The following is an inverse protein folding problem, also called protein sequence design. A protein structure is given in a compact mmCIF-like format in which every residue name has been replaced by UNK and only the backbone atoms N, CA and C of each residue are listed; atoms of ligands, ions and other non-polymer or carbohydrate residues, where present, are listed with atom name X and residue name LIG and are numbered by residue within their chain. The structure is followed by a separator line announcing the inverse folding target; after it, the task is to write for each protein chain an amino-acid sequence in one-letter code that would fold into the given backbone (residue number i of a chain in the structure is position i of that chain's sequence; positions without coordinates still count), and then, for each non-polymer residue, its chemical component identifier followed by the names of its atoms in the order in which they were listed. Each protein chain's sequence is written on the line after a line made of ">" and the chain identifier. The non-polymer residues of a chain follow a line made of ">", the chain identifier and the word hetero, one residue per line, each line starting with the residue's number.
data_IF_913705325363
#
_entry.id   IF_913705325363
#
_cell.length_a   1.000
_cell.length_b   1.000
_cell.length_c   1.000
_cell.angle_alpha   90.00
_cell.angle_beta   90.00
_cell.angle_gamma   90.00
#
_symmetry.space_group_name_H-M   'P 1'
#
loop_
_entity.id
_entity.type
_entity.pdbx_description
1 polymer ?
#
# COMPACT_ATOMS: atom_id res chain seq x y z
N UNK A 1 11.43 9.60 -0.90
CA UNK A 1 10.58 10.36 -0.02
C UNK A 1 10.58 9.79 1.07
N UNK A 2 9.56 9.70 1.71
CA UNK A 2 9.19 8.93 3.16
C UNK A 2 7.96 7.76 2.83
N UNK A 3 7.73 7.36 3.01
CA UNK A 3 6.58 6.37 2.63
C UNK A 3 5.18 6.73 3.64
N UNK A 4 4.91 7.66 4.64
CA UNK A 4 4.21 8.15 5.04
C UNK A 4 3.59 9.12 3.82
N UNK A 5 4.74 10.25 3.01
CA UNK A 5 4.55 11.06 2.13
C UNK A 5 3.58 10.16 0.65
N UNK A 6 4.59 9.09 0.70
CA UNK A 6 3.37 8.30 -0.68
C UNK A 6 2.02 8.07 -0.47
N UNK A 7 1.96 7.56 1.01
CA UNK A 7 0.30 6.99 0.99
C UNK A 7 -0.58 8.49 1.41
N UNK A 8 -0.14 9.59 1.76
CA UNK A 8 -0.97 10.84 1.50
C UNK A 8 -1.07 10.95 0.39
N UNK A 9 -0.26 11.01 -0.28
CA UNK A 9 -0.50 11.54 -1.74
C UNK A 9 -0.97 10.40 -3.11
N UNK A 10 -1.13 9.19 -2.64
CA UNK A 10 -1.86 8.27 -3.10
C UNK A 10 -3.08 8.28 -3.28
N UNK A 11 -3.75 8.50 -4.16
CA UNK A 11 -5.34 8.63 -4.54
C UNK A 11 -6.15 7.11 -5.16
N UNK A 12 -6.42 6.17 -4.68
CA UNK A 12 -6.75 5.13 -4.94
C UNK A 12 -8.42 4.79 -4.10
N UNK A 13 -9.19 5.97 -4.94
CA UNK A 13 -10.92 5.50 -4.36
C UNK A 13 -10.63 6.20 -3.16
N UNK A 14 -11.72 4.93 -2.20
CA UNK A 14 -11.04 5.04 -0.36
C UNK A 14 -11.02 3.79 0.10
N UNK A 15 -10.13 2.76 -1.00
CA UNK A 15 -9.78 1.56 -0.48
C UNK A 15 -8.98 1.13 -1.70
N UNK A 16 -7.90 0.71 -0.88
CA UNK A 16 -6.56 0.03 -1.66
C UNK A 16 -5.81 -1.29 -0.84
N UNK A 17 -5.62 -2.10 -1.54
CA UNK A 17 -4.46 -3.33 -0.72
C UNK A 17 -2.74 -2.71 -0.67
N UNK A 18 -2.08 -2.55 0.66
CA UNK A 18 -1.19 -1.98 0.76
C UNK A 18 -0.26 -3.25 1.02
N UNK A 19 0.95 -3.42 -0.05
CA UNK A 19 2.10 -4.30 0.32
C UNK A 19 3.14 -3.26 0.33
N UNK A 20 4.16 -3.66 1.81
CA UNK A 20 5.26 -2.89 1.97
C UNK A 20 6.24 -3.96 2.23
N UNK A 21 7.08 -3.35 1.48
CA UNK A 21 8.82 -4.35 1.71
C UNK A 21 9.80 -3.87 2.08
N UNK A 22 10.74 -4.24 3.05
CA UNK A 22 11.54 -3.46 3.29
C UNK A 22 12.96 -4.60 2.60
N UNK A 23 13.50 -3.40 1.73
CA UNK A 23 14.73 -3.96 1.16
C UNK A 23 14.09 -4.93 -0.12
N UNK A 24 15.09 -5.99 -0.41
CA UNK A 24 14.51 -6.90 -1.33
C UNK A 24 13.02 -7.69 -1.30
N UNK A 25 12.95 -8.25 -0.15
CA UNK A 25 12.21 -9.69 -0.16
C UNK A 25 11.35 -9.78 1.46
N UNK A 26 11.62 -8.54 2.30
CA UNK A 26 11.11 -8.83 3.66
C UNK A 26 9.60 -8.19 3.58
N UNK A 27 8.69 -8.64 3.33
CA UNK A 27 7.13 -7.68 3.90
C UNK A 27 6.74 -7.29 5.42
N UNK A 28 6.95 -6.66 5.57
CA UNK A 28 6.78 -5.62 6.29
C UNK A 28 5.39 -4.89 6.34
N UNK A 29 4.43 -5.00 5.67
CA UNK A 29 3.52 -4.80 5.64
C UNK A 29 2.08 -5.52 4.55
N UNK A 30 1.02 -6.13 4.98
CA UNK A 30 -0.21 -6.56 4.40
C UNK A 30 -1.31 -6.00 4.49
N UNK A 31 -1.96 -4.95 4.05
CA UNK A 31 -3.14 -4.40 4.70
C UNK A 31 -3.84 -3.93 3.63
N UNK A 32 -5.06 -4.22 4.05
CA UNK A 32 -6.22 -3.40 3.35
C UNK A 32 -6.41 -1.82 3.98
N UNK A 33 -5.76 -0.75 3.36
CA UNK A 33 -6.06 0.21 3.57
C UNK A 33 -7.86 1.20 3.17
N UNK A 34 -8.96 1.33 4.35
CA UNK A 34 -9.99 2.17 3.79
C UNK A 34 -10.11 3.53 4.41
N UNK A 35 -10.58 4.50 3.63
CA UNK A 35 -10.58 5.78 4.06
C UNK A 35 -9.32 6.63 4.28
N UNK A 36 -8.33 5.87 3.27
CA UNK A 36 -7.18 6.56 3.32
C UNK A 36 -6.52 6.45 4.34
N UNK A 37 -7.36 5.55 5.64
CA UNK A 37 -6.54 5.45 7.15
C UNK A 37 -5.53 4.96 7.00
N UNK A 38 -4.56 4.76 7.23
CA UNK A 38 -2.83 4.55 7.63
C UNK A 38 -2.19 4.14 9.03
N UNK A 39 -2.80 5.35 9.98
CA UNK A 39 -2.89 5.62 11.38
C UNK A 39 -2.33 4.30 11.87
N UNK A 40 -2.39 3.54 11.39
CA UNK A 40 -2.41 2.38 12.42
C UNK A 40 -0.79 1.64 11.77
N UNK A 41 -0.52 2.33 10.75
CA UNK A 41 1.17 1.17 10.26
C UNK A 41 2.09 1.87 11.37
N UNK A 42 3.08 1.21 12.00
CA UNK A 42 4.50 1.56 12.93
C UNK A 42 4.84 2.51 11.95
N UNK A 43 5.27 3.75 12.66
CA UNK A 43 5.59 5.30 12.78
C UNK A 43 7.38 5.14 12.00
N UNK A 44 7.52 4.43 12.24
CA UNK A 44 9.23 3.41 12.35
C UNK A 44 9.53 3.44 10.54
N UNK A 45 8.49 2.24 10.07
CA UNK A 45 8.08 2.08 8.28
C UNK A 45 7.33 3.23 7.76
N UNK A 46 6.45 3.93 8.12
CA UNK A 46 6.16 5.27 7.50
C UNK A 46 7.10 6.42 7.60
N UNK A 47 8.12 6.12 8.44
CA UNK A 47 9.06 7.20 7.72
C UNK A 47 10.41 6.96 7.01
N UNK A 48 10.45 5.14 6.79
CA UNK A 48 11.08 5.17 6.00
C UNK A 48 11.34 5.72 3.98
N UNK A 49 12.58 5.51 3.75
CA UNK A 49 12.30 5.85 2.62
C UNK A 49 12.10 5.03 1.52
N UNK A 50 10.91 5.62 0.43
CA UNK A 50 10.54 4.77 -0.50
C UNK A 50 11.77 4.94 -1.73
N UNK A 51 12.15 3.65 -2.11
CA UNK A 51 12.77 3.28 -3.07
C UNK A 51 12.06 2.98 -4.39
N UNK A 52 11.03 2.53 -4.70
CA UNK A 52 10.38 2.06 -5.81
C UNK A 52 9.05 1.91 -5.05
N UNK A 53 7.96 1.91 -6.29
CA UNK A 53 6.51 1.24 -6.25
C UNK A 53 5.77 1.18 -6.91
N UNK A 54 4.85 0.65 -7.42
CA UNK A 54 3.47 0.14 -7.91
C UNK A 54 2.95 -0.06 -8.06
N UNK A 55 1.38 0.31 -8.75
CA UNK A 55 -0.10 -0.32 -8.53
C UNK A 55 -0.31 -1.39 -9.39
N UNK A 56 -1.36 -1.98 -9.05
CA UNK A 56 -2.13 -2.90 -10.04
C UNK A 56 -3.38 -2.88 -10.13
N UNK A 57 -4.54 -2.95 -11.06
CA UNK A 57 -5.93 -3.61 -10.70
C UNK A 57 -5.97 -4.39 -10.76
N UNK A 58 -6.98 -4.83 -9.86
CA UNK A 58 -7.55 -6.89 -9.48
C UNK A 58 -9.13 -6.63 -9.63
N UNK A 59 -9.99 -7.20 -10.28
CA UNK A 59 -10.61 -7.38 -10.53
C UNK A 59 -10.94 -8.80 -10.22
N UNK A 60 -12.01 -9.36 -8.96
CA UNK A 60 -12.90 -11.00 -9.02
C UNK A 60 -13.89 -10.80 -9.56
N UNK A 61 -14.20 -11.48 -10.84
CA UNK A 61 -15.08 -11.25 -11.31
C UNK A 61 -15.92 -13.00 -11.16
N UNK A 62 -15.80 -13.39 -10.12
CA UNK A 62 -16.14 -14.99 -9.62
C UNK A 62 -16.78 -14.30 -8.32
N UNK A 63 -16.17 -13.30 -8.02
CA UNK A 63 -17.22 -12.54 -6.62
C UNK A 63 -18.66 -11.85 -7.35
N UNK A 64 -19.50 -11.83 -6.14
CA UNK A 64 -21.13 -11.71 -6.36
C UNK A 64 -20.92 -10.39 -5.26
N UNK A 65 -21.11 -8.90 -5.17
CA UNK A 65 -21.03 -9.16 -6.42
C UNK A 65 -19.72 -8.61 -6.97
N UNK A 66 -19.55 -8.42 -8.09
CA UNK A 66 -18.04 -8.54 -8.67
C UNK A 66 -17.40 -7.65 -8.09
N UNK A 67 -15.86 -7.82 -7.20
CA UNK A 67 -14.84 -7.04 -6.52
C UNK A 67 -13.86 -6.73 -7.53
N UNK A 68 -13.54 -5.35 -7.22
CA UNK A 68 -12.65 -4.59 -8.20
C UNK A 68 -11.62 -4.23 -6.66
N UNK A 69 -10.26 -3.53 -7.20
CA UNK A 69 -9.33 -2.81 -5.91
C UNK A 69 -8.04 -2.33 -6.52
N UNK A 70 -7.21 -1.60 -6.04
CA UNK A 70 -5.96 -1.00 -6.19
C UNK A 70 -5.22 -2.25 -5.80
N UNK A 71 -3.72 -2.67 -5.99
CA UNK A 71 -3.13 -3.01 -5.10
C UNK A 71 -1.62 -2.21 -5.31
N UNK A 72 -1.35 -1.73 -4.28
CA UNK A 72 0.16 -0.46 -4.10
C UNK A 72 0.93 -1.16 -3.51
N UNK A 73 2.35 -1.47 -4.15
CA UNK A 73 3.34 -2.21 -3.68
C UNK A 73 4.19 -1.04 -3.31
N UNK A 74 5.27 -1.13 -2.78
CA UNK A 74 5.82 -0.07 -2.02
C UNK A 74 7.28 -0.83 -1.69
N UNK A 75 8.23 -0.48 -2.25
CA UNK A 75 9.90 -1.12 -1.29
C UNK A 75 10.32 0.25 -0.77
N UNK A 76 10.79 -0.22 0.64
CA UNK A 76 11.39 1.38 1.37
C UNK A 76 12.50 0.49 2.50
N UNK A 77 13.04 1.18 2.64
CA UNK A 77 14.47 1.09 3.47
C UNK A 77 15.35 2.36 4.23
N UNK A 78 15.80 2.02 4.69
CA UNK A 78 16.71 3.47 5.98
C UNK A 78 17.83 4.17 4.64
#
# INVERSE_FOLDING_TARGET
>A
MKLKKLLKTYNADNYYHLYVFKGANALVSDLEIENNDFSFIDEEILNMKVFDWWDRYYCDIDAVPIKHWMQLTVRVGN
#
